data_IF_181658794732
#
_entry.id   IF_181658794732
#
_cell.length_a   1.000
_cell.length_b   1.000
_cell.length_c   1.000
_cell.angle_alpha   90.00
_cell.angle_beta   90.00
_cell.angle_gamma   90.00
#
_symmetry.space_group_name_H-M   'P 1'
#
loop_
_entity.id
_entity.type
_entity.pdbx_description
1 polymer ?
#
# COMPACT_ATOMS: atom_id res chain seq x y z
N UNK A 1 -11.28 -23.48 11.19
CA UNK A 1 -11.28 -24.21 12.61
C UNK A 1 -12.57 -23.31 13.02
N UNK A 2 -12.39 -22.27 13.80
CA UNK A 2 -13.59 -22.19 14.57
C UNK A 2 -14.74 -21.32 14.03
N UNK A 3 -14.45 -20.60 12.66
CA UNK A 3 -15.33 -19.40 11.97
C UNK A 3 -16.77 -20.38 11.15
N UNK A 4 -15.70 -21.67 10.69
CA UNK A 4 -16.14 -23.05 9.82
C UNK A 4 -16.95 -23.38 10.67
N UNK A 5 -16.82 -24.03 11.64
CA UNK A 5 -17.82 -25.03 12.75
C UNK A 5 -19.08 -23.85 13.09
N UNK A 6 -18.85 -22.87 13.60
CA UNK A 6 -20.13 -21.63 13.46
C UNK A 6 -20.74 -21.59 12.47
N UNK A 7 -20.29 -21.48 11.14
CA UNK A 7 -21.13 -21.67 10.01
C UNK A 7 -21.97 -23.02 9.46
N UNK A 8 -20.84 -24.00 9.83
CA UNK A 8 -21.58 -25.07 9.91
C UNK A 8 -22.75 -25.25 10.51
N UNK A 9 -22.52 -24.83 12.44
CA UNK A 9 -24.09 -24.64 13.21
C UNK A 9 -24.96 -23.45 12.68
N UNK A 10 -24.89 -22.76 11.95
CA UNK A 10 -25.66 -21.97 11.19
C UNK A 10 -26.68 -22.51 9.98
N UNK A 11 -25.60 -23.00 9.78
CA UNK A 11 -26.48 -23.92 8.47
C UNK A 11 -27.37 -25.00 9.07
N UNK A 12 -27.09 -25.69 10.05
CA UNK A 12 -27.60 -26.60 10.75
C UNK A 12 -28.77 -26.16 11.11
N UNK A 13 -28.85 -25.42 11.80
CA UNK A 13 -29.81 -24.07 12.41
C UNK A 13 -30.80 -23.50 11.53
N UNK A 14 -30.87 -23.72 9.87
CA UNK A 14 -32.02 -23.28 9.52
C UNK A 14 -31.10 -22.43 8.26
N UNK A 15 -30.07 -21.43 9.40
CA UNK A 15 -30.08 -20.00 8.64
C UNK A 15 -29.64 -20.01 7.40
N UNK A 16 -29.50 -18.78 6.15
CA UNK A 16 -29.65 -19.03 5.11
C UNK A 16 -28.83 -17.27 4.71
N UNK A 17 -27.26 -17.09 3.92
CA UNK A 17 -27.19 -15.90 2.76
C UNK A 17 -26.06 -15.67 3.86
N UNK A 18 -26.39 -14.40 4.26
CA UNK A 18 -25.17 -13.67 5.02
C UNK A 18 -25.27 -13.86 6.87
N UNK A 19 -26.15 -14.64 7.13
CA UNK A 19 -26.53 -15.24 8.50
C UNK A 19 -25.75 -16.63 8.50
N UNK A 20 -25.31 -17.28 7.54
CA UNK A 20 -25.16 -18.96 7.46
C UNK A 20 -23.26 -18.71 6.81
N UNK A 21 -22.92 -17.75 6.70
CA UNK A 21 -21.83 -17.39 6.21
C UNK A 21 -20.87 -16.36 7.37
N UNK A 22 -20.18 -17.55 8.31
CA UNK A 22 -19.47 -16.41 9.41
C UNK A 22 -18.46 -16.62 8.98
N UNK A 23 -17.72 -14.81 8.90
CA UNK A 23 -17.01 -14.23 8.54
C UNK A 23 -16.31 -13.16 9.58
N UNK A 24 -15.47 -13.56 9.99
CA UNK A 24 -14.19 -12.38 10.62
C UNK A 24 -14.58 -11.01 10.57
N UNK A 25 -15.11 -10.52 11.58
CA UNK A 25 -14.99 -9.09 11.70
C UNK A 25 -13.80 -8.16 11.80
N UNK A 26 -12.61 -9.00 12.58
CA UNK A 26 -11.73 -8.41 12.81
C UNK A 26 -10.58 -7.05 11.80
N UNK A 27 -10.45 -7.86 10.89
CA UNK A 27 -10.24 -7.12 9.94
C UNK A 27 -10.91 -5.50 9.09
N UNK A 28 -12.02 -5.66 9.45
CA UNK A 28 -13.15 -4.44 8.92
C UNK A 28 -12.80 -3.69 10.33
N UNK A 29 -12.94 -4.06 11.59
CA UNK A 29 -12.74 -3.57 12.92
C UNK A 29 -11.00 -2.52 12.83
N UNK A 30 -9.83 -3.40 12.25
CA UNK A 30 -8.70 -3.05 12.04
C UNK A 30 -8.80 -2.16 11.07
N UNK A 31 -8.97 -2.01 9.71
CA UNK A 31 -9.51 -1.22 8.75
C UNK A 31 -9.85 0.09 9.33
N UNK A 32 -11.00 -0.29 9.83
CA UNK A 32 -11.88 1.00 10.72
C UNK A 32 -11.23 1.64 11.84
N UNK A 33 -10.73 1.19 12.68
CA UNK A 33 -9.24 2.00 13.43
C UNK A 33 -8.22 2.44 12.26
N UNK A 34 -7.67 2.23 11.92
CA UNK A 34 -6.17 2.87 10.56
C UNK A 34 -7.09 4.06 9.98
N UNK A 35 -8.34 3.61 9.69
CA UNK A 35 -8.78 4.85 8.99
C UNK A 35 -9.24 6.22 10.03
N UNK A 36 -9.51 5.68 11.22
CA UNK A 36 -9.95 6.69 12.33
C UNK A 36 -8.90 7.08 12.74
N UNK A 37 -7.57 6.62 12.83
CA UNK A 37 -6.56 7.35 12.86
C UNK A 37 -5.57 8.25 12.37
N UNK A 38 -6.16 8.50 11.11
CA UNK A 38 -5.62 8.97 9.57
C UNK A 38 -4.86 8.32 9.26
N UNK A 39 -4.53 7.13 9.09
CA UNK A 39 -3.44 6.39 8.68
C UNK A 39 -3.64 5.98 7.12
N UNK A 40 -2.81 5.55 6.02
CA UNK A 40 -2.71 5.38 5.37
C UNK A 40 -1.51 4.06 4.66
N UNK A 41 -1.48 3.83 3.28
CA UNK A 41 -0.36 3.10 3.26
C UNK A 41 -0.12 3.06 1.74
N UNK A 42 1.46 2.90 1.67
CA UNK A 42 2.21 2.73 0.20
C UNK A 42 2.55 1.58 0.63
N UNK A 43 3.15 0.96 -0.91
CA UNK A 43 3.54 -0.08 -1.31
C UNK A 43 4.87 0.04 -1.92
N UNK A 44 6.01 -1.18 -1.24
CA UNK A 44 7.28 -1.00 -2.44
C UNK A 44 7.21 -2.51 -2.21
N UNK A 45 7.63 -2.75 -3.77
CA UNK A 45 7.02 -4.05 -4.36
C UNK A 45 8.70 -4.24 -5.47
N UNK A 46 9.14 -5.50 -4.57
CA UNK A 46 10.18 -5.93 -5.49
C UNK A 46 10.09 -7.62 -5.91
N UNK A 47 10.77 -8.13 -6.53
CA UNK A 47 10.51 -9.52 -6.45
C UNK A 47 11.19 -10.43 -5.17
N UNK A 48 12.49 -9.74 -4.41
CA UNK A 48 12.48 -10.18 -2.67
C UNK A 48 11.28 -9.84 -2.05
N UNK A 49 10.63 -8.56 -2.16
CA UNK A 49 9.86 -7.76 -0.92
C UNK A 49 9.15 -7.73 -1.24
N UNK A 50 7.54 -7.71 -0.76
CA UNK A 50 6.42 -6.64 -1.21
C UNK A 50 6.20 -6.27 0.36
N UNK A 51 5.60 -4.68 0.33
CA UNK A 51 5.94 -4.60 1.85
C UNK A 51 5.17 -3.37 2.00
N UNK A 52 3.94 -3.56 2.73
CA UNK A 52 3.26 -2.03 3.57
C UNK A 52 4.12 -1.42 4.57
N UNK A 53 3.94 0.39 3.38
CA UNK A 53 4.85 1.05 5.27
C UNK A 53 3.20 2.15 5.22
N UNK A 54 3.59 2.21 6.48
CA UNK A 54 2.27 3.09 7.02
C UNK A 54 2.62 4.62 7.61
N UNK A 55 1.81 5.55 6.91
CA UNK A 55 1.93 6.82 7.12
C UNK A 55 0.80 7.45 7.73
N UNK A 56 0.96 8.77 8.12
CA UNK A 56 -0.40 9.91 7.91
C UNK A 56 -0.92 10.45 6.52
N UNK A 57 -2.21 10.59 6.59
CA UNK A 57 -2.72 11.41 5.27
C UNK A 57 -2.14 12.66 5.24
N UNK A 58 -1.43 12.90 4.27
CA UNK A 58 -1.70 14.93 4.27
C UNK A 58 0.77 14.37 4.35
N UNK A 59 1.42 12.89 4.37
CA UNK A 59 2.50 12.89 4.16
C UNK A 59 3.00 13.07 2.46
N UNK A 60 4.08 13.82 2.66
CA UNK A 60 4.36 14.19 1.42
C UNK A 60 6.14 13.06 1.11
N UNK A 61 5.85 12.86 -0.47
CA UNK A 61 6.78 11.71 -0.69
C UNK A 61 8.15 11.54 -0.13
N UNK A 62 8.58 12.67 -0.18
CA UNK A 62 10.48 12.83 1.06
C UNK A 62 10.13 12.30 2.12
N UNK A 63 9.05 12.82 2.91
CA UNK A 63 8.96 12.02 4.21
C UNK A 63 8.67 10.45 4.05
N UNK A 64 7.33 10.09 3.25
CA UNK A 64 7.51 8.46 3.06
C UNK A 64 8.34 7.92 2.78
N UNK A 65 8.98 8.10 1.70
CA UNK A 65 10.47 7.79 1.76
C UNK A 65 11.58 7.45 3.48
N UNK A 66 11.48 8.45 4.18
CA UNK A 66 12.02 8.70 4.98
C UNK A 66 11.69 7.63 6.38
N UNK A 67 10.43 7.15 6.12
CA UNK A 67 10.13 6.15 7.29
C UNK A 67 10.67 4.85 6.47
N UNK A 68 11.02 4.51 5.49
CA UNK A 68 12.08 3.70 4.77
C UNK A 68 13.32 3.77 5.23
N UNK A 69 14.08 4.66 4.82
CA UNK A 69 15.13 5.10 5.75
C UNK A 69 15.35 6.97 5.73
N UNK A 70 16.18 7.28 6.99
CA UNK A 70 16.01 8.74 7.06
C UNK A 70 17.26 9.50 5.36
N UNK A 71 18.01 8.72 5.30
CA UNK A 71 18.53 9.05 3.78
C UNK A 71 18.22 9.15 2.84
N UNK A 72 17.11 8.43 2.72
CA UNK A 72 16.60 8.55 1.30
C UNK A 72 15.09 9.77 0.99
N UNK A 73 14.64 10.04 2.45
CA UNK A 73 14.11 11.34 3.03
C UNK A 73 15.44 12.73 2.33
N UNK A 74 16.62 12.93 2.70
CA UNK A 74 17.61 13.69 2.60
C UNK A 74 18.06 13.62 1.13
N UNK A 75 18.29 12.39 1.02
CA UNK A 75 18.76 12.38 -0.48
C UNK A 75 17.48 12.41 -1.78
N UNK A 76 16.29 12.55 -1.38
CA UNK A 76 15.27 12.35 -2.41
C UNK A 76 15.22 13.46 -3.65
N UNK A 77 15.71 12.66 -4.75
CA UNK A 77 14.96 12.90 -6.21
C UNK A 77 13.54 13.68 -6.55
N UNK A 78 13.24 11.95 -6.57
CA UNK A 78 12.16 12.12 -6.92
C UNK A 78 11.01 10.57 -7.01
N UNK A 79 9.79 10.53 -6.63
CA UNK A 79 9.12 9.15 -6.48
C UNK A 79 8.80 8.07 -7.63
N UNK A 80 8.63 7.45 -7.90
CA UNK A 80 8.09 6.21 -9.34
C UNK A 80 6.77 6.20 -8.78
N UNK A 81 5.79 6.86 -8.91
CA UNK A 81 4.56 6.67 -8.13
C UNK A 81 3.16 5.60 -9.23
N UNK A 82 2.56 4.75 -8.74
CA UNK A 82 1.73 4.46 -9.47
C UNK A 82 0.15 3.80 -8.82
N UNK A 83 -1.06 4.33 -8.51
CA UNK A 83 -1.59 3.22 -7.83
C UNK A 83 -1.91 2.03 -8.11
N UNK A 84 -2.50 1.49 -6.63
CA UNK A 84 -2.74 0.08 -7.10
C UNK A 84 -3.68 -0.42 -7.47
N UNK A 85 -5.13 0.68 -7.92
CA UNK A 85 -5.79 0.38 -8.95
C UNK A 85 -5.91 0.14 -10.22
N UNK A 86 -4.58 1.36 -10.72
CA UNK A 86 -4.24 1.13 -12.06
C UNK A 86 -3.04 0.06 -12.44
N UNK A 87 -2.45 -0.30 -11.35
CA UNK A 87 -1.65 -1.41 -11.58
C UNK A 87 -2.16 -2.77 -11.64
N UNK A 88 -3.83 -2.64 -11.09
CA UNK A 88 -4.70 -3.92 -11.04
C UNK A 88 -5.40 -3.93 -12.61
N UNK A 89 -5.69 -2.83 -13.12
CA UNK A 89 -5.94 -2.69 -14.38
C UNK A 89 -5.26 -3.07 -15.65
N UNK A 90 -4.39 -2.46 -15.59
CA UNK A 90 -3.36 -2.93 -16.61
C UNK A 90 -1.99 -3.61 -16.12
N UNK A 91 -2.21 -4.65 -15.21
CA UNK A 91 -0.90 -5.60 -15.16
C UNK A 91 -0.84 -6.62 -16.02
N UNK A 92 -2.58 -7.22 -16.50
CA UNK A 92 -2.59 -8.34 -17.83
C UNK A 92 -2.02 -9.60 -16.78
N UNK A 93 -1.69 -9.86 -15.55
CA UNK A 93 -1.75 -11.22 -15.00
C UNK A 93 0.01 -11.05 -14.84
N UNK A 94 0.54 -9.73 -15.15
CA UNK A 94 2.44 -9.88 -15.57
C UNK A 94 3.12 -9.38 -13.93
N UNK A 95 4.04 -9.57 -13.55
CA UNK A 95 5.00 -9.35 -12.43
C UNK A 95 5.88 -8.12 -12.96
N UNK A 96 5.04 -7.10 -13.67
CA UNK A 96 5.80 -5.91 -14.08
C UNK A 96 5.03 -4.53 -13.98
N UNK A 97 5.92 -3.66 -13.97
CA UNK A 97 5.38 -2.30 -14.61
C UNK A 97 5.25 -2.19 -15.99
N UNK A 98 5.58 -2.94 -16.66
CA UNK A 98 5.64 -2.09 -18.10
C UNK A 98 4.34 -2.13 -19.08
N UNK A 99 3.29 -2.85 -18.70
CA UNK A 99 1.97 -2.17 -18.73
C UNK A 99 1.09 -0.90 -18.46
N UNK A 100 1.53 -0.67 -16.49
CA UNK A 100 0.99 0.10 -16.38
C UNK A 100 1.87 1.45 -17.33
N UNK A 101 3.57 1.32 -17.26
CA UNK A 101 4.30 2.38 -18.16
C UNK A 101 3.41 2.76 -19.50
N UNK A 102 3.45 1.61 -20.66
CA UNK A 102 2.41 2.02 -21.47
C UNK A 102 1.40 2.44 -21.64
N UNK A 103 0.58 2.59 -20.58
CA UNK A 103 -0.91 3.15 -20.26
C UNK A 103 -0.76 4.71 -19.81
N UNK A 104 0.40 4.85 -19.48
CA UNK A 104 0.91 6.30 -18.73
C UNK A 104 0.61 6.68 -17.51
N UNK A 105 0.22 5.50 -17.06
CA UNK A 105 -0.25 5.54 -15.41
C UNK A 105 1.02 5.54 -14.62
N UNK A 106 2.10 5.68 -14.96
CA UNK A 106 3.91 5.06 -14.26
C UNK A 106 4.43 6.83 -14.39
N UNK A 107 3.77 7.54 -13.17
CA UNK A 107 3.85 8.80 -12.49
C UNK A 107 5.60 9.08 -12.13
N UNK A 108 5.99 9.93 -12.46
CA UNK A 108 7.56 10.60 -11.34
C UNK A 108 6.84 11.98 -10.75
N UNK A 109 7.05 11.94 -9.50
CA UNK A 109 6.40 12.62 -8.66
C UNK A 109 7.61 13.31 -7.83
N UNK A 110 7.15 14.61 -7.01
CA UNK A 110 8.46 14.90 -7.07
C UNK A 110 7.86 15.51 -5.52
N UNK A 111 8.88 16.14 -4.86
CA UNK A 111 9.12 16.70 -3.60
C UNK A 111 7.43 16.94 -2.91
N UNK A 112 6.72 17.56 -3.77
CA UNK A 112 5.79 18.27 -3.13
C UNK A 112 4.38 17.32 -3.35
N UNK A 113 4.77 16.09 -4.05
CA UNK A 113 3.46 15.08 -4.50
C UNK A 113 3.27 14.43 -2.89
N UNK A 114 2.17 14.70 -2.68
CA UNK A 114 0.81 13.88 -0.95
C UNK A 114 0.51 12.71 -1.42
N UNK A 115 1.34 11.68 -0.93
CA UNK A 115 0.92 10.50 -1.19
C UNK A 115 -0.56 10.03 -1.17
N UNK A 116 -0.99 9.32 -1.99
CA UNK A 116 -1.96 8.64 -1.84
C UNK A 116 -2.30 7.29 -1.25
N UNK A 117 -3.07 6.99 -0.75
CA UNK A 117 -3.71 5.65 -0.49
C UNK A 117 -3.42 4.19 -1.28
N UNK A 118 -2.50 3.22 -1.61
CA UNK A 118 -2.25 2.26 -1.93
C UNK A 118 -1.64 2.44 -3.17
N UNK A 119 -0.48 3.75 -3.03
CA UNK A 119 0.51 3.92 -4.21
C UNK A 119 1.68 3.04 -3.88
N UNK A 120 1.83 2.49 -5.03
CA UNK A 120 2.89 1.61 -5.31
C UNK A 120 4.38 2.43 -5.85
N UNK A 121 5.14 2.63 -5.16
CA UNK A 121 6.11 3.54 -5.19
C UNK A 121 7.53 3.06 -5.48
N UNK A 122 8.66 3.18 -6.07
CA UNK A 122 9.90 3.58 -5.83
C UNK A 122 11.16 4.40 -5.91
N UNK A 123 11.35 5.18 -4.95
CA UNK A 123 12.18 6.19 -4.63
C UNK A 123 13.43 6.20 -4.90
N UNK A 124 13.23 7.16 -5.66
CA UNK A 124 14.80 7.76 -6.30
C UNK A 124 16.14 8.45 -5.61
N UNK A 125 16.90 8.51 -4.70
CA UNK A 125 17.33 9.06 -3.62
C UNK A 125 19.33 8.76 -4.25
N UNK A 126 19.56 10.24 -3.95
CA UNK A 126 21.66 9.93 -3.48
C UNK A 126 22.08 10.28 -2.78
N UNK A 127 23.39 9.93 -2.20
CA UNK A 127 23.59 10.01 -0.88
C UNK A 127 24.58 10.92 -1.39
N UNK A 128 24.40 12.53 -0.51
CA UNK A 128 25.67 13.02 -0.98
C UNK A 128 26.61 13.18 0.22
N UNK A 129 27.58 12.75 -0.12
CA UNK A 129 28.46 12.67 1.16
C UNK A 129 28.66 14.01 2.08
N UNK A 130 28.48 14.03 3.06
CA UNK A 130 28.29 14.87 3.84
C UNK A 130 29.77 15.60 3.92
N UNK A 131 30.11 16.91 3.61
CA UNK A 131 31.51 17.44 3.63
C UNK A 131 32.41 17.10 4.93
N UNK A 132 32.84 16.01 4.75
CA UNK A 132 33.81 15.81 6.11
C UNK A 132 34.44 17.15 6.66
N UNK A 133 34.07 17.50 7.92
CA UNK A 133 34.23 18.42 8.99
C UNK A 133 35.87 18.30 8.78
#
# INVERSE_FOLDING_TARGET
>A
AFLEELSEEAKKLGLKGPQADVKSVIPRIIRSGRAALCLQSFYTCGPKEVRAWTIMKGTNAPQAAGVIHTDFERGFIKAEVTNYKDFVEHHDGQPSMSKVKEAGKYRQEGKNYEMQEGDICIFMHNVTAGKKK
#
